data_IF_038454194217
#
_entry.id   IF_038454194217
#
_cell.length_a   1.000
_cell.length_b   1.000
_cell.length_c   1.000
_cell.angle_alpha   90.00
_cell.angle_beta   90.00
_cell.angle_gamma   90.00
#
_symmetry.space_group_name_H-M   'P 1'
#
loop_
_entity.id
_entity.type
_entity.pdbx_description
1 polymer ?
#
# COMPACT_ATOMS: atom_id res chain seq x y z
N UNK A 1 -2.77 18.55 17.42
CA UNK A 1 -1.77 18.51 15.95
C UNK A 1 -1.89 16.87 15.67
N UNK A 2 -3.15 16.32 15.55
CA UNK A 2 -3.44 14.92 15.54
C UNK A 2 -4.81 14.86 14.57
N UNK A 3 -5.38 15.43 13.63
CA UNK A 3 -6.26 15.69 12.70
C UNK A 3 -5.83 15.87 11.53
N UNK A 4 -4.46 16.23 11.31
CA UNK A 4 -3.97 16.57 9.99
C UNK A 4 -3.24 15.48 9.66
N UNK A 5 -2.53 14.35 10.00
CA UNK A 5 -1.86 12.74 9.64
C UNK A 5 -3.22 12.45 8.61
N UNK A 6 -4.21 12.31 9.30
CA UNK A 6 -4.93 11.37 8.17
C UNK A 6 -5.61 12.12 6.64
N UNK A 7 -5.61 13.38 7.38
CA UNK A 7 -5.85 14.22 5.98
C UNK A 7 -4.41 14.04 4.69
N UNK A 8 -3.59 14.18 5.41
CA UNK A 8 -2.36 14.24 4.64
C UNK A 8 -2.55 12.49 4.42
N UNK A 9 -2.21 11.61 4.39
CA UNK A 9 -1.94 10.38 4.14
C UNK A 9 -3.01 10.39 3.13
N UNK A 10 -4.67 10.24 3.13
CA UNK A 10 -5.67 10.20 2.45
C UNK A 10 -5.08 11.09 1.02
N UNK A 11 -4.54 12.09 1.48
CA UNK A 11 -4.34 12.93 0.23
C UNK A 11 -2.98 12.19 -0.71
N UNK A 12 -2.11 11.75 0.01
CA UNK A 12 -1.17 10.95 -0.71
C UNK A 12 -1.61 9.35 -1.51
N UNK A 13 -2.53 9.11 -0.72
CA UNK A 13 -3.24 7.75 -1.44
C UNK A 13 -4.31 7.98 -2.27
N UNK A 14 -4.68 9.12 -3.13
CA UNK A 14 -5.77 9.81 -3.67
C UNK A 14 -5.08 10.27 -5.23
N UNK A 15 -3.40 10.82 -4.23
CA UNK A 15 -2.59 10.98 -5.71
C UNK A 15 -1.79 10.13 -6.15
N UNK A 16 -1.91 8.79 -5.55
CA UNK A 16 -1.04 7.72 -6.48
C UNK A 16 -1.83 7.03 -6.95
N UNK A 17 -3.43 7.04 -6.03
CA UNK A 17 -4.53 6.39 -6.83
C UNK A 17 -4.65 6.93 -8.27
N UNK A 18 -4.96 8.27 -8.25
CA UNK A 18 -4.93 9.12 -9.50
C UNK A 18 -3.80 9.19 -10.84
N UNK A 19 -2.57 8.93 -10.27
CA UNK A 19 -1.34 8.41 -11.01
C UNK A 19 -1.45 7.24 -11.51
N UNK A 20 -1.82 6.08 -11.35
CA UNK A 20 -2.42 4.53 -11.67
C UNK A 20 -3.78 4.70 -12.28
N UNK A 21 -4.24 5.47 -12.05
CA UNK A 21 -5.51 5.33 -13.34
C UNK A 21 -5.39 6.00 -14.34
N UNK A 22 -4.09 7.08 -14.33
CA UNK A 22 -4.23 7.76 -15.48
C UNK A 22 -2.87 7.09 -16.25
N UNK A 23 -1.91 6.10 -15.49
CA UNK A 23 -1.16 4.92 -16.60
C UNK A 23 -2.39 3.85 -16.98
N UNK A 24 -3.14 3.84 -16.55
CA UNK A 24 -4.06 2.03 -17.02
C UNK A 24 -4.76 2.72 -17.66
N UNK A 25 -5.48 4.08 -17.91
CA UNK A 25 -6.57 4.16 -18.92
C UNK A 25 -5.81 4.87 -19.51
N UNK A 26 -5.07 5.78 -19.37
CA UNK A 26 -4.56 6.39 -20.74
C UNK A 26 -3.18 6.51 -21.40
N UNK A 27 -2.85 4.76 -21.20
CA UNK A 27 -1.24 4.23 -21.78
C UNK A 27 -1.68 4.14 -23.37
N UNK A 28 -0.83 5.15 -24.17
CA UNK A 28 -0.32 4.48 -25.39
C UNK A 28 1.09 4.19 -25.84
N UNK A 29 0.84 3.00 -26.54
CA UNK A 29 1.59 2.58 -27.28
C UNK A 29 2.19 2.79 -28.59
N UNK A 30 3.88 3.34 -28.61
CA UNK A 30 4.36 3.95 -30.30
C UNK A 30 5.06 2.48 -30.42
N UNK A 31 5.22 2.10 -31.37
CA UNK A 31 6.65 1.34 -32.22
C UNK A 31 7.03 2.08 -33.08
N UNK A 32 8.31 2.04 -32.65
CA UNK A 32 9.30 3.04 -33.27
C UNK A 32 9.86 2.40 -33.98
N UNK A 33 10.07 3.05 -35.47
CA UNK A 33 11.08 2.43 -36.60
C UNK A 33 12.42 1.86 -36.37
N UNK A 34 12.94 1.81 -35.10
CA UNK A 34 14.10 0.67 -34.94
C UNK A 34 13.22 -0.79 -33.95
N UNK A 35 12.16 -0.99 -34.52
CA UNK A 35 11.17 -2.23 -33.41
C UNK A 35 11.27 -1.55 -31.89
N UNK A 36 11.70 -0.83 -31.30
CA UNK A 36 10.87 -0.64 -30.06
C UNK A 36 9.60 -0.35 -29.68
N UNK A 37 9.23 -0.27 -28.90
CA UNK A 37 8.15 -0.16 -28.02
C UNK A 37 7.82 0.98 -26.88
N UNK A 38 7.69 1.86 -27.21
CA UNK A 38 7.36 3.28 -25.92
C UNK A 38 5.79 3.53 -25.68
N UNK A 39 5.76 2.63 -24.55
CA UNK A 39 4.68 2.79 -23.77
C UNK A 39 4.36 4.30 -22.78
N UNK A 40 3.75 5.11 -23.19
CA UNK A 40 3.37 6.76 -22.40
C UNK A 40 2.28 7.09 -22.24
N UNK A 41 2.09 7.51 -20.91
CA UNK A 41 0.43 8.22 -20.86
C UNK A 41 0.07 9.78 -20.88
N UNK A 42 -0.41 10.03 -21.76
CA UNK A 42 -1.19 11.48 -21.54
C UNK A 42 -2.59 11.79 -20.76
N UNK A 43 -2.28 12.86 -20.15
CA UNK A 43 -3.56 13.25 -19.51
C UNK A 43 -4.73 14.06 -20.63
N UNK A 44 -6.12 13.06 -20.02
CA UNK A 44 -7.34 13.55 -21.59
C UNK A 44 -7.72 14.86 -21.97
N UNK A 45 -6.61 15.38 -22.72
CA UNK A 45 -7.38 16.60 -23.39
C UNK A 45 -8.02 16.68 -24.06
N UNK A 46 -9.77 16.86 -24.30
CA UNK A 46 -10.56 16.97 -25.19
C UNK A 46 -10.28 17.55 -26.47
N UNK A 47 -9.21 18.98 -26.22
CA UNK A 47 -9.15 20.37 -26.62
C UNK A 47 -8.49 20.53 -28.18
N UNK A 48 -7.62 19.35 -28.29
CA UNK A 48 -6.47 19.47 -29.24
C UNK A 48 -6.76 18.62 -30.51
N UNK A 49 -8.04 18.71 -30.91
CA UNK A 49 -8.28 18.14 -32.64
C UNK A 49 -7.41 19.43 -33.59
N UNK A 50 -6.96 20.33 -33.40
CA UNK A 50 -6.51 21.29 -34.46
C UNK A 50 -5.59 22.20 -33.86
N UNK A 51 -4.39 22.11 -32.87
CA UNK A 51 -3.76 22.52 -32.65
C UNK A 51 -2.06 21.72 -32.62
N UNK A 52 -1.66 21.68 -33.26
CA UNK A 52 0.25 21.16 -33.24
C UNK A 52 0.86 22.36 -32.31
N UNK A 53 0.52 22.53 -31.10
CA UNK A 53 1.56 22.95 -30.15
C UNK A 53 1.25 22.53 -28.85
N UNK A 54 1.73 21.07 -28.42
CA UNK A 54 2.14 20.55 -27.34
C UNK A 54 3.28 21.09 -26.72
N UNK A 55 3.14 22.37 -26.11
CA UNK A 55 3.97 22.87 -25.05
C UNK A 55 4.37 22.31 -24.05
N UNK A 56 3.94 20.89 -23.84
CA UNK A 56 4.38 20.10 -22.32
C UNK A 56 5.12 19.14 -23.04
N UNK A 57 5.94 18.94 -23.62
CA UNK A 57 7.11 17.82 -23.79
C UNK A 57 7.74 17.59 -22.39
N UNK A 58 7.37 16.50 -21.64
CA UNK A 58 8.37 16.32 -20.44
C UNK A 58 10.02 15.75 -20.97
N UNK A 59 11.10 15.85 -20.77
CA UNK A 59 12.12 15.68 -20.83
C UNK A 59 11.98 13.66 -20.19
N UNK A 60 13.10 13.16 -21.47
CA UNK A 60 13.29 11.66 -20.72
C UNK A 60 13.37 11.30 -19.00
N UNK A 61 14.05 11.91 -18.57
CA UNK A 61 14.60 12.26 -17.19
C UNK A 61 13.77 13.09 -16.20
N UNK A 62 12.84 13.42 -16.86
CA UNK A 62 11.54 13.92 -16.26
C UNK A 62 10.19 13.15 -16.10
N UNK A 63 10.02 12.27 -17.01
CA UNK A 63 9.80 10.37 -16.94
C UNK A 63 9.90 9.85 -16.00
N UNK A 64 11.54 9.61 -16.06
CA UNK A 64 11.88 8.86 -15.25
C UNK A 64 11.66 8.74 -13.91
N UNK A 65 12.14 10.01 -13.52
CA UNK A 65 11.74 10.49 -11.93
C UNK A 65 10.36 10.33 -11.68
N UNK A 66 9.53 11.05 -12.19
CA UNK A 66 8.19 10.77 -12.21
C UNK A 66 7.84 8.73 -11.92
N UNK A 67 8.11 7.81 -13.13
CA UNK A 67 8.06 7.20 -12.66
C UNK A 67 8.88 6.10 -11.31
N UNK A 68 9.57 6.65 -11.36
CA UNK A 68 10.30 6.27 -9.55
C UNK A 68 10.10 6.50 -8.57
N UNK A 69 9.35 8.31 -8.29
CA UNK A 69 8.32 8.34 -7.75
C UNK A 69 6.97 7.74 -7.45
N UNK A 70 6.66 7.14 -8.80
CA UNK A 70 5.41 6.33 -8.49
C UNK A 70 5.68 4.58 -7.98
N UNK A 71 6.42 4.53 -8.32
CA UNK A 71 7.04 2.79 -8.24
C UNK A 71 7.89 2.89 -6.34
N UNK A 72 8.24 4.00 -5.65
CA UNK A 72 8.49 4.04 -4.35
C UNK A 72 7.74 4.63 -3.93
N UNK A 73 6.47 5.12 -3.89
CA UNK A 73 5.13 5.29 -3.16
C UNK A 73 4.32 4.26 -3.26
N UNK A 74 4.54 3.21 -4.20
CA UNK A 74 3.72 1.95 -4.30
C UNK A 74 4.27 1.24 -3.52
N UNK A 75 5.69 0.85 -3.52
CA UNK A 75 5.71 -0.32 -2.68
C UNK A 75 5.85 0.08 -1.13
N UNK A 76 6.03 1.74 -1.26
CA UNK A 76 5.70 2.26 0.60
C UNK A 76 4.25 1.63 0.90
N UNK A 77 3.21 2.13 0.26
CA UNK A 77 1.87 1.55 0.61
C UNK A 77 1.56 0.05 0.53
N UNK A 78 2.48 -0.76 -0.05
CA UNK A 78 2.53 -1.90 -0.04
C UNK A 78 2.96 -2.70 1.36
N UNK A 79 4.41 -2.45 1.63
CA UNK A 79 4.98 -2.79 2.44
C UNK A 79 4.39 -2.30 4.08
N UNK A 80 3.46 -1.29 4.01
CA UNK A 80 3.25 -0.57 5.15
C UNK A 80 1.85 -1.59 5.26
N UNK A 81 1.01 -1.41 4.61
CA UNK A 81 0.34 -2.72 4.33
C UNK A 81 0.04 -4.32 5.23
N UNK A 82 1.33 -4.62 4.41
CA UNK A 82 1.80 -6.32 5.05
C UNK A 82 2.01 -5.84 6.36
N UNK A 83 3.53 -4.90 6.75
CA UNK A 83 3.52 -5.05 8.05
C UNK A 83 2.74 -4.60 9.12
N UNK A 84 1.23 -3.78 8.55
CA UNK A 84 -0.71 -3.46 9.35
C UNK A 84 -0.60 -5.14 9.46
N UNK A 85 -0.79 -5.90 8.24
CA UNK A 85 -1.48 -7.57 8.61
C UNK A 85 -0.99 -8.20 9.54
N UNK A 86 0.55 -8.30 9.06
CA UNK A 86 1.47 -9.18 9.84
C UNK A 86 1.63 -8.68 11.56
N UNK A 87 1.45 -7.40 11.94
CA UNK A 87 1.78 -7.11 13.09
C UNK A 87 0.02 -7.57 13.86
N UNK A 88 -1.22 -6.95 13.06
CA UNK A 88 -2.21 -7.63 13.56
C UNK A 88 -2.45 -8.78 14.12
N UNK A 89 -1.91 -10.09 13.07
CA UNK A 89 -1.75 -11.27 13.03
C UNK A 89 -1.25 -11.93 14.53
N UNK A 90 0.31 -11.64 14.58
CA UNK A 90 1.15 -11.70 15.72
C UNK A 90 0.41 -11.39 17.31
N UNK A 91 0.11 -9.69 16.96
CA UNK A 91 -0.85 -9.62 18.22
C UNK A 91 -1.83 -10.08 18.52
N UNK A 92 -2.71 -10.67 17.67
CA UNK A 92 -3.72 -11.99 17.80
C UNK A 92 -3.61 -12.64 18.14
N UNK A 93 -2.45 -13.20 17.54
CA UNK A 93 -1.86 -15.23 18.22
C UNK A 93 -1.07 -14.79 19.67
N UNK A 94 -0.49 -13.81 19.90
CA UNK A 94 0.37 -13.48 21.20
C UNK A 94 -0.98 -13.59 22.62
N UNK A 95 -2.45 -12.76 21.75
CA UNK A 95 -3.21 -12.70 22.73
C UNK A 95 -4.10 -13.87 23.47
N UNK A 96 -4.23 -14.56 22.09
CA UNK A 96 -4.93 -15.81 22.29
C UNK A 96 -3.80 -17.00 23.35
N UNK A 97 -2.44 -16.88 22.95
CA UNK A 97 -1.51 -17.67 23.79
C UNK A 97 -1.73 -16.76 25.12
N UNK A 98 -1.54 -15.56 25.68
CA UNK A 98 -1.62 -14.95 26.77
C UNK A 98 -2.97 -15.72 27.79
N UNK A 99 -3.95 -15.61 26.50
CA UNK A 99 -5.38 -15.95 27.84
C UNK A 99 -5.27 -17.81 27.96
N UNK A 100 -4.69 -17.97 26.62
CA UNK A 100 -4.88 -19.96 27.31
C UNK A 100 -4.05 -19.99 28.62
N UNK A 101 -2.82 -19.07 28.77
CA UNK A 101 -1.89 -19.20 29.99
C UNK A 101 -2.50 -18.67 30.91
N UNK A 102 -2.91 -18.24 31.29
CA UNK A 102 -3.87 -17.99 32.67
C UNK A 102 -5.43 -18.64 32.57
N UNK A 103 -5.83 -18.46 31.49
CA UNK A 103 -6.72 -19.53 32.34
C UNK A 103 -6.45 -20.93 32.41
N UNK A 104 -5.22 -21.63 32.33
CA UNK A 104 -4.60 -22.95 32.53
C UNK A 104 -4.09 -22.39 34.56
N UNK A 105 -3.22 -21.55 34.18
CA UNK A 105 -3.35 -20.95 35.76
C UNK A 105 -4.40 -20.90 36.56
N UNK A 106 -5.37 -20.40 36.06
CA UNK A 106 -6.53 -20.42 37.17
C UNK A 106 -7.40 -21.65 37.44
N UNK A 107 -7.12 -22.46 36.36
CA UNK A 107 -7.62 -24.16 36.55
C UNK A 107 -6.83 -24.67 37.57
N UNK A 108 -5.67 -24.74 37.44
CA UNK A 108 -4.65 -24.85 38.50
C UNK A 108 -4.45 -24.29 39.74
N UNK A 109 -4.98 -23.15 40.24
CA UNK A 109 -5.21 -22.57 41.80
C UNK A 109 -6.79 -22.91 41.75
N UNK A 110 -7.42 -23.73 41.00
CA UNK A 110 -9.09 -24.08 41.52
C UNK A 110 -9.05 -25.36 41.66
N UNK A 111 -8.27 -26.19 41.41
CA UNK A 111 -8.18 -27.69 41.95
C UNK A 111 -8.31 -27.82 42.87
N UNK A 112 -8.98 -28.16 43.80
CA UNK A 112 -9.45 -28.54 45.70
C UNK A 112 -8.05 -29.33 45.92
N UNK A 113 -7.45 -28.73 47.19
CA UNK A 113 -6.29 -29.54 47.75
C UNK A 113 -6.49 -31.10 47.56
N UNK A 114 -5.17 -31.47 47.61
CA UNK A 114 -4.98 -32.90 47.27
C UNK A 114 -5.35 -33.51 48.65
N UNK A 115 -6.35 -34.15 49.38
CA UNK A 115 -6.71 -34.22 50.37
C UNK A 115 -5.82 -35.72 50.39
N UNK A 116 -4.47 -35.57 51.08
CA UNK A 116 -3.50 -36.46 50.77
C UNK A 116 -3.86 -37.49 52.18
N UNK A 117 -5.38 -37.60 52.97
CA UNK A 117 -5.86 -38.66 53.86
C UNK A 117 -6.61 -39.84 52.66
N UNK A 118 -6.18 -40.18 51.45
CA UNK A 118 -6.60 -41.07 51.46
C UNK A 118 -5.61 -42.14 50.77
N UNK A 119 -5.05 -43.31 51.70
CA UNK A 119 -4.43 -44.29 51.47
C UNK A 119 -2.24 -44.36 50.96
#
# INVERSE_FOLDING_TARGET
MNRIKPFFTAFLVAIVGLLWLNNVLFVHFHKLDNNSIVAHAHPFSKSTANSQNTGHQHSSEELIVLDALLLLFTAAIIAFAIIKSVSKTVFTVYKYKLFLSLEHIIYLNKAPPLNTSCI
#
